data_IF_912357478315
#
_entry.id   IF_912357478315
#
_cell.length_a   1.000
_cell.length_b   1.000
_cell.length_c   1.000
_cell.angle_alpha   90.00
_cell.angle_beta   90.00
_cell.angle_gamma   90.00
#
_symmetry.space_group_name_H-M   'P 1'
#
loop_
_entity.id
_entity.type
_entity.pdbx_description
1 polymer ?
#
# COMPACT_ATOMS: atom_id res chain seq x y z
N UNK A 1 -3.30 -11.24 -1.89
CA UNK A 1 -4.07 -10.68 -2.78
C UNK A 1 -3.67 -11.46 -4.20
N UNK A 2 -4.59 -11.91 -5.14
CA UNK A 2 -4.62 -12.32 -6.44
C UNK A 2 -4.65 -10.94 -7.62
N UNK A 3 -4.31 -10.73 -8.24
CA UNK A 3 -4.27 -10.00 -9.37
C UNK A 3 -3.91 -10.33 -11.16
N UNK A 4 -4.83 -9.82 -11.80
CA UNK A 4 -4.91 -10.32 -13.60
C UNK A 4 -3.85 -10.10 -14.03
N UNK A 5 -3.31 -8.72 -13.91
CA UNK A 5 -2.22 -7.98 -14.60
C UNK A 5 -1.31 -7.18 -13.27
N UNK A 6 0.02 -6.76 -12.93
CA UNK A 6 0.52 -5.75 -12.73
C UNK A 6 1.26 -5.14 -13.70
N UNK A 7 1.27 -3.89 -13.72
CA UNK A 7 2.23 -3.28 -14.88
C UNK A 7 2.72 -2.03 -13.66
N UNK A 8 3.93 -2.00 -13.75
CA UNK A 8 5.19 -1.24 -13.20
C UNK A 8 5.70 0.04 -14.07
N UNK A 9 5.49 0.87 -14.37
CA UNK A 9 6.52 1.84 -14.84
C UNK A 9 7.57 2.63 -14.11
N UNK A 10 8.64 2.52 -14.56
CA UNK A 10 9.70 3.43 -13.68
C UNK A 10 10.29 4.22 -15.08
N UNK A 11 11.20 5.44 -14.02
CA UNK A 11 12.01 6.42 -15.20
C UNK A 11 12.90 5.98 -15.04
N UNK A 12 13.78 5.70 -16.19
CA UNK A 12 15.03 5.07 -16.74
C UNK A 12 16.11 6.35 -16.68
N UNK A 13 15.82 7.19 -16.97
CA UNK A 13 16.99 8.79 -15.98
C UNK A 13 17.25 8.71 -15.08
N UNK A 14 16.69 8.91 -13.84
CA UNK A 14 17.02 8.95 -12.37
C UNK A 14 18.06 7.33 -11.81
N UNK A 15 17.61 6.31 -12.78
CA UNK A 15 17.67 4.30 -12.48
C UNK A 15 19.35 4.83 -13.01
N UNK A 16 19.57 5.03 -14.06
CA UNK A 16 20.95 5.72 -14.58
C UNK A 16 22.08 6.25 -13.93
N UNK A 17 21.72 7.65 -13.34
CA UNK A 17 22.59 8.47 -13.25
C UNK A 17 22.33 8.46 -11.83
N UNK A 18 21.27 8.12 -10.74
CA UNK A 18 21.04 8.07 -8.77
C UNK A 18 21.07 6.42 -8.74
N UNK A 19 20.93 5.50 -9.33
CA UNK A 19 20.50 4.22 -8.84
C UNK A 19 18.91 4.09 -8.05
N UNK A 20 17.99 5.21 -8.27
CA UNK A 20 17.10 5.48 -7.51
C UNK A 20 16.17 4.93 -8.24
N UNK A 21 15.47 4.01 -7.62
CA UNK A 21 14.08 3.26 -8.06
C UNK A 21 12.90 4.41 -8.17
N UNK A 22 12.69 5.22 -9.29
CA UNK A 22 11.65 6.14 -9.45
C UNK A 22 10.83 5.45 -9.85
N UNK A 23 9.26 5.26 -9.14
CA UNK A 23 8.15 4.18 -9.91
C UNK A 23 7.38 5.26 -10.19
N UNK A 24 6.91 5.08 -11.52
CA UNK A 24 6.31 6.46 -12.45
C UNK A 24 4.71 6.13 -12.19
N UNK A 25 4.33 4.68 -12.77
CA UNK A 25 2.79 4.18 -11.95
C UNK A 25 2.86 2.80 -11.55
N UNK A 26 1.86 2.05 -10.58
CA UNK A 26 1.56 0.93 -10.67
C UNK A 26 0.19 0.96 -10.92
N UNK A 27 -0.22 -0.11 -12.32
CA UNK A 27 -1.70 -0.41 -12.43
C UNK A 27 -2.20 -1.74 -12.47
N UNK A 28 -2.80 -1.94 -11.53
CA UNK A 28 -3.38 -3.77 -11.37
C UNK A 28 -4.89 -3.38 -11.92
N UNK A 29 -5.19 -4.33 -12.37
CA UNK A 29 -6.18 -4.68 -13.27
C UNK A 29 -7.09 -5.80 -12.16
N UNK A 30 -8.04 -5.71 -12.62
CA UNK A 30 -9.21 -6.60 -12.04
C UNK A 30 -8.15 -7.54 -10.44
N UNK A 31 -8.08 -7.04 -9.50
CA UNK A 31 -7.14 -7.91 -8.63
C UNK A 31 -8.45 -8.08 -7.56
N UNK A 32 -8.44 -9.36 -6.96
CA UNK A 32 -9.07 -9.83 -6.05
C UNK A 32 -8.16 -9.68 -4.77
N UNK A 33 -8.68 -8.78 -3.89
CA UNK A 33 -8.14 -7.79 -2.52
C UNK A 33 -9.35 -8.41 -1.16
N UNK A 34 -8.49 -9.43 -0.13
CA UNK A 34 -9.07 -9.60 1.00
C UNK A 34 -8.47 -9.05 1.89
N UNK A 35 -9.26 -7.76 2.39
CA UNK A 35 -8.99 -7.56 3.51
C UNK A 35 -9.40 -8.18 5.00
N UNK A 36 -8.49 -8.38 5.83
CA UNK A 36 -8.66 -9.24 6.76
C UNK A 36 -8.23 -8.54 8.04
N UNK A 37 -9.25 -8.41 9.29
CA UNK A 37 -9.26 -7.69 10.35
C UNK A 37 -8.46 -8.50 11.70
N UNK A 38 -7.50 -8.86 12.32
CA UNK A 38 -7.95 -9.62 13.07
C UNK A 38 -8.44 -9.13 14.49
N UNK A 39 -8.15 -9.83 15.27
CA UNK A 39 -9.27 -9.79 16.89
C UNK A 39 -8.89 -9.18 17.65
N UNK A 40 -7.35 -8.59 17.81
CA UNK A 40 -6.90 -7.03 17.97
C UNK A 40 -7.04 -5.84 17.47
N UNK A 41 -7.60 -5.80 16.24
CA UNK A 41 -7.79 -4.86 15.18
C UNK A 41 -6.93 -4.20 14.06
N UNK A 42 -5.99 -5.19 13.91
CA UNK A 42 -4.84 -5.33 13.15
C UNK A 42 -5.58 -5.47 11.55
N UNK A 43 -5.03 -4.56 10.39
CA UNK A 43 -5.35 -5.36 9.33
C UNK A 43 -3.90 -6.04 8.67
N UNK A 44 -4.62 -7.31 7.23
CA UNK A 44 -3.09 -7.46 7.52
C UNK A 44 -2.85 -7.15 6.11
N UNK A 45 -2.78 -5.54 5.58
CA UNK A 45 -2.49 -4.71 5.00
C UNK A 45 -1.69 -3.61 5.95
N UNK A 46 -1.86 -3.10 7.12
CA UNK A 46 -1.43 -2.26 7.93
C UNK A 46 0.36 -2.04 7.80
N UNK A 47 0.96 -2.69 7.18
CA UNK A 47 2.33 -2.48 7.24
C UNK A 47 2.77 -1.94 5.63
N UNK A 48 1.71 -1.99 4.70
CA UNK A 48 1.77 -1.82 2.95
C UNK A 48 2.22 -0.54 3.34
N UNK A 49 4.20 -0.35 2.47
CA UNK A 49 3.99 1.39 2.71
C UNK A 49 5.56 1.65 3.71
N UNK A 50 5.45 0.69 4.73
CA UNK A 50 6.49 0.87 5.78
C UNK A 50 5.74 0.65 7.17
N UNK A 51 6.49 0.76 7.97
CA UNK A 51 5.98 0.42 9.06
C UNK A 51 6.03 2.03 10.10
N UNK A 52 4.49 2.54 10.34
CA UNK A 52 4.79 4.17 10.71
C UNK A 52 5.59 3.63 12.04
N UNK A 53 6.11 4.76 12.57
CA UNK A 53 6.38 5.10 13.82
C UNK A 53 5.46 4.36 14.52
N UNK A 54 5.14 3.87 15.62
CA UNK A 54 4.63 3.83 16.54
C UNK A 54 5.16 4.93 17.27
N UNK A 55 4.20 5.54 17.89
CA UNK A 55 4.13 7.22 18.50
C UNK A 55 5.00 6.71 19.62
N UNK A 56 6.31 6.83 19.91
CA UNK A 56 7.48 6.18 20.76
C UNK A 56 7.05 6.82 22.19
N UNK A 57 6.87 5.75 22.83
CA UNK A 57 7.24 6.64 24.31
C UNK A 57 8.47 6.23 24.43
N UNK A 58 8.87 7.16 25.37
CA UNK A 58 10.42 7.42 25.73
C UNK A 58 11.47 6.49 25.89
N UNK A 59 11.86 5.86 25.61
CA UNK A 59 12.67 4.54 25.86
C UNK A 59 14.54 4.71 25.11
N UNK A 60 15.65 4.71 26.24
CA UNK A 60 16.45 5.10 26.05
C UNK A 60 17.41 4.10 24.99
N UNK A 61 18.34 5.36 24.30
CA UNK A 61 19.18 5.22 23.33
C UNK A 61 19.93 3.60 23.10
N UNK A 62 19.87 2.44 22.83
CA UNK A 62 20.72 1.35 22.43
C UNK A 62 20.76 0.98 21.07
N UNK A 63 22.05 1.21 20.41
CA UNK A 63 22.82 0.44 19.88
C UNK A 63 22.18 0.39 18.23
N UNK A 64 22.58 0.92 17.04
CA UNK A 64 22.75 0.02 16.02
C UNK A 64 22.53 -1.20 15.72
N UNK A 65 21.38 -1.50 14.90
CA UNK A 65 21.42 -2.76 14.36
C UNK A 65 21.13 -2.14 12.67
N UNK A 66 21.44 -2.16 11.37
CA UNK A 66 21.31 -1.87 10.26
C UNK A 66 20.31 -2.33 9.94
N UNK A 67 18.90 -1.38 10.30
CA UNK A 67 18.22 -1.76 9.56
C UNK A 67 17.82 -0.60 8.40
N UNK A 68 17.77 -1.37 6.85
CA UNK A 68 17.80 -0.60 5.72
C UNK A 68 16.47 0.27 6.29
N UNK A 69 16.97 1.66 6.19
CA UNK A 69 16.31 2.56 6.16
C UNK A 69 14.87 2.38 4.86
N UNK A 70 13.35 2.16 6.23
CA UNK A 70 12.67 1.81 4.88
C UNK A 70 12.70 2.42 3.58
N UNK A 71 12.81 1.94 2.18
CA UNK A 71 12.95 2.63 1.65
C UNK A 71 12.14 3.34 1.08
N UNK A 72 11.90 4.70 0.73
CA UNK A 72 10.77 5.61 1.28
C UNK A 72 10.05 5.69 0.07
N UNK A 73 9.15 4.92 -0.02
CA UNK A 73 8.16 4.21 -1.22
C UNK A 73 7.28 5.70 -1.73
N UNK A 74 7.64 6.07 -2.91
CA UNK A 74 7.21 7.03 -3.15
C UNK A 74 6.55 6.82 -5.14
N UNK A 75 5.29 6.60 -5.20
CA UNK A 75 4.81 6.45 -6.26
C UNK A 75 4.11 7.47 -6.90
N UNK A 76 4.03 7.84 -7.93
CA UNK A 76 3.43 9.16 -8.65
C UNK A 76 2.12 8.62 -9.38
N UNK A 77 1.81 7.29 -9.72
CA UNK A 77 0.31 7.06 -9.73
C UNK A 77 -0.02 5.87 -9.16
N UNK A 78 -0.83 5.32 -8.73
CA UNK A 78 -1.36 3.68 -8.47
C UNK A 78 -3.03 3.99 -9.29
N UNK A 79 -3.47 2.86 -9.64
CA UNK A 79 -4.55 2.90 -10.37
C UNK A 79 -4.79 1.52 -9.98
N UNK A 80 -6.03 0.83 -9.16
CA UNK A 80 -6.49 -0.04 -9.60
C UNK A 80 -8.28 -0.32 -10.45
N UNK A 81 -7.95 -1.11 -10.85
CA UNK A 81 -9.27 -0.81 -12.24
C UNK A 81 -10.07 -2.20 -11.90
N UNK A 82 -11.23 -2.40 -12.03
CA UNK A 82 -12.69 -3.59 -11.91
C UNK A 82 -11.93 -4.41 -10.79
N UNK A 83 -11.29 -3.82 -9.78
CA UNK A 83 -11.07 -4.81 -8.25
C UNK A 83 -12.08 -5.83 -7.43
N UNK A 84 -11.90 -6.62 -6.94
CA UNK A 84 -12.91 -7.22 -6.11
C UNK A 84 -12.78 -7.20 -4.85
N UNK A 85 -12.85 -6.32 -3.68
CA UNK A 85 -12.83 -6.02 -2.41
C UNK A 85 -13.46 -6.72 -1.50
N UNK A 86 -13.25 -7.92 -0.67
CA UNK A 86 -13.79 -8.28 0.02
C UNK A 86 -13.08 -7.88 1.46
N UNK A 87 -14.44 -7.46 2.60
CA UNK A 87 -13.86 -7.01 3.91
C UNK A 87 -14.50 -8.25 4.43
N UNK A 88 -13.68 -8.68 5.58
CA UNK A 88 -13.70 -9.84 6.80
C UNK A 88 -12.98 -9.11 8.19
N UNK A 89 -13.94 -8.52 9.12
CA UNK A 89 -13.85 -7.94 10.29
C UNK A 89 -14.47 -8.78 11.69
N UNK A 90 -13.45 -10.12 11.21
CA UNK A 90 -13.23 -10.87 12.41
C UNK A 90 -15.13 -11.98 12.85
N UNK A 91 -14.91 -13.10 13.66
CA UNK A 91 -15.66 -13.85 13.22
C UNK A 91 -17.11 -14.03 13.42
N UNK A 92 -17.45 -12.49 14.36
CA UNK A 92 -18.93 -12.22 14.34
C UNK A 92 -19.31 -10.97 13.27
N UNK A 93 -18.89 -10.00 11.98
CA UNK A 93 -19.35 -10.05 11.11
C UNK A 93 -19.31 -10.29 9.74
N UNK A 94 -20.70 -10.26 8.95
CA UNK A 94 -21.10 -10.25 7.99
C UNK A 94 -19.84 -10.41 6.63
N UNK A 95 -19.03 -11.32 6.31
CA UNK A 95 -18.00 -10.48 4.70
C UNK A 95 -19.00 -9.45 4.12
N UNK A 96 -18.41 -8.55 3.96
CA UNK A 96 -18.93 -7.44 2.82
C UNK A 96 -18.30 -7.86 1.50
N UNK A 97 -18.97 -7.77 0.20
CA UNK A 97 -17.78 -7.58 -1.15
C UNK A 97 -18.29 -6.21 -1.63
N UNK A 98 -17.21 -5.35 -1.87
CA UNK A 98 -17.49 -4.80 -3.18
C UNK A 98 -16.93 -4.92 -4.23
N UNK A 99 -17.69 -4.91 -5.57
CA UNK A 99 -17.46 -5.17 -6.63
C UNK A 99 -17.10 -3.50 -8.03
N UNK A 100 -16.16 -3.94 -8.64
CA UNK A 100 -15.83 -3.07 -9.52
C UNK A 100 -15.41 -1.78 -9.16
N UNK A 101 -14.74 -2.04 -7.96
CA UNK A 101 -13.70 -1.43 -6.78
C UNK A 101 -12.90 -0.80 -8.11
N UNK A 102 -12.81 0.66 -7.86
CA UNK A 102 -11.64 2.14 -8.56
C UNK A 102 -11.35 2.22 -7.67
N UNK A 103 -9.74 2.25 -7.63
CA UNK A 103 -8.97 3.43 -6.95
C UNK A 103 -7.97 4.17 -7.49
N UNK A 104 -7.90 5.38 -7.29
CA UNK A 104 -6.26 6.02 -7.81
C UNK A 104 -5.70 6.84 -6.53
N UNK A 105 -4.58 6.59 -6.46
CA UNK A 105 -3.77 7.27 -5.58
C UNK A 105 -2.69 7.92 -6.54
N UNK A 106 -2.70 9.49 -6.31
CA UNK A 106 -1.37 10.54 -6.97
C UNK A 106 -0.85 11.16 -5.71
N UNK A 107 0.33 10.40 -6.36
CA UNK A 107 1.86 11.22 -5.55
C UNK A 107 1.54 10.51 -3.93
N UNK A 108 1.56 8.90 -4.23
CA UNK A 108 1.82 8.34 -2.70
C UNK A 108 2.47 8.52 -2.53
N UNK A 109 2.96 8.51 -1.24
CA UNK A 109 3.93 8.09 -0.29
C UNK A 109 3.63 8.43 1.35
N UNK A 110 4.29 6.76 1.87
CA UNK A 110 4.49 6.31 2.93
C UNK A 110 4.48 6.95 4.13
N UNK A 111 5.27 8.57 3.75
CA UNK A 111 5.62 9.23 4.91
C UNK A 111 5.11 10.64 4.89
N UNK A 112 4.23 10.57 4.14
CA UNK A 112 3.42 12.12 3.79
C UNK A 112 1.89 11.87 3.74
N UNK A 113 0.56 12.89 3.98
CA UNK A 113 -0.63 12.74 2.89
C UNK A 113 -0.54 13.12 1.79
N UNK A 114 -1.81 12.05 0.92
CA UNK A 114 -1.87 12.35 -0.36
C UNK A 114 -3.04 12.15 -0.70
N UNK A 115 -3.52 12.11 -1.95
CA UNK A 115 -5.37 12.60 -2.25
C UNK A 115 -5.21 11.17 -2.93
N UNK A 116 -6.54 10.28 -2.44
CA UNK A 116 -7.17 9.33 -3.13
C UNK A 116 -8.51 9.50 -3.66
N UNK A 117 -8.83 8.88 -4.62
CA UNK A 117 -10.36 8.51 -4.99
C UNK A 117 -10.58 6.90 -4.97
N UNK A 118 -11.50 6.88 -4.36
CA UNK A 118 -12.02 5.10 -4.17
C UNK A 118 -13.81 5.21 -5.14
N UNK A 119 -13.93 4.44 -5.69
CA UNK A 119 -15.16 4.56 -6.29
C UNK A 119 -15.47 2.50 -6.73
N UNK A 120 -17.12 2.06 -5.76
CA UNK A 120 -17.10 0.66 -5.77
C UNK A 120 -18.83 1.22 -5.86
N UNK A 121 -19.12 -0.06 -6.10
CA UNK A 121 -20.69 -0.53 -6.27
C UNK A 121 -20.97 -2.20 -5.35
#
# INVERSE_FOLDING_TARGET
>A
MRAKSLSVGVELWPLIFSRQLNVTSITVDQPEIALLQSAGGDWNFSSLGGKAPAAASPAPPAASTNNAAPTALSVKLVKISKGRLSLNTGAKSKPRVLENVNIELRDFSAASSFPFLLEAT
#
